data_IF_798966947919
#
_entry.id   IF_798966947919
#
_cell.length_a   1.000
_cell.length_b   1.000
_cell.length_c   1.000
_cell.angle_alpha   90.00
_cell.angle_beta   90.00
_cell.angle_gamma   90.00
#
_symmetry.space_group_name_H-M   'P 1'
#
loop_
_entity.id
_entity.type
_entity.pdbx_description
1 polymer ?
#
# COMPACT_ATOMS: atom_id res chain seq x y z
N UNK A 1 -15.07 -16.42 16.69
CA UNK A 1 -13.47 -15.88 16.18
C UNK A 1 -12.36 -16.88 16.70
N UNK A 2 -12.40 -17.05 18.16
CA UNK A 2 -11.67 -17.77 19.18
C UNK A 2 -11.96 -19.61 18.47
N UNK A 3 -13.14 -19.73 18.76
CA UNK A 3 -13.14 -21.01 18.21
C UNK A 3 -12.32 -21.79 16.88
N UNK A 4 -12.18 -21.01 16.04
CA UNK A 4 -11.46 -21.32 14.80
C UNK A 4 -9.73 -20.79 14.86
N UNK A 5 -9.44 -20.13 15.63
CA UNK A 5 -7.92 -19.96 15.80
C UNK A 5 -7.44 -20.59 17.12
N UNK A 6 -8.24 -21.71 17.78
CA UNK A 6 -7.85 -22.16 18.34
C UNK A 6 -7.11 -24.22 18.37
N UNK A 7 -5.99 -24.44 18.92
CA UNK A 7 -5.59 -25.90 18.53
C UNK A 7 -6.71 -27.01 18.72
N UNK A 8 -7.96 -26.87 18.95
CA UNK A 8 -8.67 -27.87 18.45
C UNK A 8 -9.34 -27.60 17.25
N UNK A 9 -9.04 -26.40 16.29
CA UNK A 9 -9.60 -26.07 14.90
C UNK A 9 -8.40 -26.75 13.94
N UNK A 10 -7.34 -27.50 14.35
CA UNK A 10 -6.24 -27.82 13.60
C UNK A 10 -7.08 -28.65 12.61
N UNK A 11 -7.28 -29.85 12.76
CA UNK A 11 -8.42 -30.91 11.80
C UNK A 11 -9.41 -30.12 10.88
N UNK A 12 -10.13 -28.69 11.21
CA UNK A 12 -10.39 -28.49 10.65
C UNK A 12 -9.92 -27.33 9.32
N UNK A 13 -8.47 -26.94 9.40
CA UNK A 13 -8.15 -26.08 8.85
C UNK A 13 -8.20 -26.09 6.93
N UNK A 14 -7.64 -27.36 6.93
CA UNK A 14 -7.92 -27.99 5.61
C UNK A 14 -9.68 -27.47 4.66
N UNK A 15 -10.95 -28.07 5.74
CA UNK A 15 -11.87 -27.80 5.40
C UNK A 15 -12.74 -26.44 5.34
N UNK A 16 -12.11 -25.38 6.07
CA UNK A 16 -12.03 -24.45 6.13
C UNK A 16 -11.38 -23.72 5.25
N UNK A 17 -9.74 -23.96 4.71
CA UNK A 17 -9.49 -23.51 3.37
C UNK A 17 -10.17 -23.60 2.45
N UNK A 18 -10.33 -24.72 1.92
CA UNK A 18 -11.28 -25.04 0.94
C UNK A 18 -12.86 -24.70 0.79
N UNK A 19 -13.63 -24.62 1.73
CA UNK A 19 -14.57 -23.64 1.98
C UNK A 19 -14.80 -22.18 1.34
N UNK A 20 -13.46 -21.38 1.89
CA UNK A 20 -13.40 -19.99 1.90
C UNK A 20 -12.67 -19.77 -0.14
N UNK A 21 -12.05 -20.89 -0.11
CA UNK A 21 -11.41 -20.73 -1.58
C UNK A 21 -12.61 -20.73 -2.28
N UNK A 22 -13.81 -22.11 -2.15
CA UNK A 22 -14.89 -21.68 -3.29
C UNK A 22 -16.12 -20.55 -2.70
N UNK A 23 -15.94 -19.93 -1.82
CA UNK A 23 -16.79 -18.94 -1.25
C UNK A 23 -16.22 -17.94 -2.49
N UNK A 24 -15.23 -17.66 -2.19
CA UNK A 24 -14.22 -16.42 -2.82
C UNK A 24 -14.18 -16.62 -4.61
N UNK A 25 -14.03 -18.14 -5.00
CA UNK A 25 -14.59 -18.35 -6.22
C UNK A 25 -15.96 -18.21 -7.07
N UNK A 26 -17.03 -18.18 -5.68
CA UNK A 26 -18.32 -17.77 -6.12
C UNK A 26 -18.51 -16.53 -6.21
N UNK A 27 -17.51 -15.36 -5.73
CA UNK A 27 -17.99 -14.16 -5.14
C UNK A 27 -16.81 -13.38 -6.59
N UNK A 28 -15.86 -13.62 -7.13
CA UNK A 28 -14.86 -13.59 -7.80
C UNK A 28 -14.12 -14.14 -8.74
N UNK A 29 -14.64 -14.85 -8.77
CA UNK A 29 -13.93 -16.02 -9.81
C UNK A 29 -13.07 -16.09 -9.75
N UNK A 30 -11.81 -16.75 -11.28
CA UNK A 30 -10.70 -16.83 -10.69
C UNK A 30 -9.61 -16.33 -11.15
N UNK A 31 -10.02 -14.90 -11.57
CA UNK A 31 -9.31 -13.83 -11.41
C UNK A 31 -7.96 -13.63 -10.17
N UNK A 32 -7.20 -13.39 -10.49
CA UNK A 32 -5.91 -12.47 -9.27
C UNK A 32 -5.39 -11.56 -10.28
N UNK A 33 -5.53 -10.15 -9.40
CA UNK A 33 -5.07 -9.30 -9.48
C UNK A 33 -3.97 -9.21 -9.22
N UNK A 34 -2.68 -8.74 -9.76
CA UNK A 34 -1.22 -8.16 -9.13
C UNK A 34 -1.35 -6.87 -9.14
N UNK A 35 -0.54 -6.10 -7.90
CA UNK A 35 0.00 -4.83 -8.18
C UNK A 35 1.40 -5.29 -7.05
N UNK A 36 2.62 -3.95 -7.42
CA UNK A 36 3.51 -3.71 -6.90
C UNK A 36 3.78 -2.67 -6.13
N UNK A 37 4.74 -3.17 -5.38
CA UNK A 37 4.73 -1.80 -4.19
C UNK A 37 6.15 -1.46 -4.68
N UNK A 38 5.68 0.12 -4.77
CA UNK A 38 6.90 0.87 -4.64
C UNK A 38 6.96 1.74 -3.80
N UNK A 39 8.56 1.82 -2.98
CA UNK A 39 8.73 2.45 -1.97
C UNK A 39 9.07 3.49 -2.27
N UNK A 40 8.20 4.65 -1.63
CA UNK A 40 9.13 6.53 -1.73
C UNK A 40 9.77 6.89 -0.90
N UNK A 41 9.67 6.48 -0.37
CA UNK A 41 10.87 6.60 0.91
C UNK A 41 11.04 5.81 2.19
N UNK A 42 12.10 4.99 2.69
CA UNK A 42 12.17 4.23 3.92
C UNK A 42 12.71 5.51 4.87
N UNK A 43 12.48 6.26 4.85
CA UNK A 43 12.49 7.53 6.17
C UNK A 43 11.44 7.50 7.14
N UNK A 44 11.74 7.33 8.56
CA UNK A 44 10.64 7.04 9.62
C UNK A 44 10.91 7.63 10.96
N UNK A 45 10.13 8.41 11.47
CA UNK A 45 10.40 8.89 12.92
C UNK A 45 10.03 7.79 13.53
N UNK A 46 9.03 6.56 13.74
CA UNK A 46 8.90 5.84 14.42
C UNK A 46 9.76 4.72 15.07
N UNK A 47 8.99 4.27 16.12
CA UNK A 47 10.32 3.05 16.48
C UNK A 47 9.61 2.01 16.72
N UNK A 48 8.89 1.12 16.18
CA UNK A 48 8.56 0.06 15.60
C UNK A 48 9.82 -1.39 15.56
N UNK A 49 9.56 -1.76 16.83
CA UNK A 49 10.26 -3.28 17.10
C UNK A 49 10.20 -4.14 16.09
N UNK A 50 9.13 -4.08 15.29
CA UNK A 50 8.95 -5.59 14.24
C UNK A 50 9.06 -4.68 12.90
N UNK A 51 9.76 -2.84 12.79
CA UNK A 51 9.65 -2.66 11.42
C UNK A 51 11.01 -3.03 10.66
N UNK A 52 11.86 -2.49 9.83
CA UNK A 52 12.98 -2.92 9.28
C UNK A 52 13.35 -1.16 9.36
N UNK A 53 12.06 -0.32 9.31
CA UNK A 53 12.69 1.09 9.10
C UNK A 53 12.14 1.76 10.09
N UNK A 54 12.58 1.54 11.14
CA UNK A 54 12.05 1.91 12.72
C UNK A 54 13.14 2.68 12.92
N UNK A 55 13.18 3.95 13.51
CA UNK A 55 14.06 5.18 13.38
C UNK A 55 15.63 4.43 14.01
N UNK A 56 15.49 4.07 15.41
CA UNK A 56 16.68 3.04 15.94
C UNK A 56 17.60 2.19 14.89
N UNK A 57 17.13 1.76 13.60
CA UNK A 57 17.72 1.14 12.81
C UNK A 57 19.10 2.07 12.26
N UNK A 58 20.10 1.76 12.11
CA UNK A 58 21.03 2.62 11.26
C UNK A 58 21.27 1.73 9.87
N UNK A 59 20.30 2.53 8.84
CA UNK A 59 20.18 2.20 7.57
C UNK A 59 20.33 3.66 6.84
N UNK A 60 20.55 3.19 5.36
CA UNK A 60 20.99 4.93 4.74
C UNK A 60 19.22 4.93 4.45
N UNK A 61 19.46 6.45 4.85
CA UNK A 61 17.42 6.59 4.35
C UNK A 61 18.03 7.17 3.38
N UNK A 62 16.55 7.35 2.33
CA UNK A 62 16.40 7.48 1.22
C UNK A 62 14.84 7.75 0.74
N UNK A 63 14.73 9.25 0.26
CA UNK A 63 13.70 9.32 -0.24
C UNK A 63 14.10 9.64 -1.77
N UNK A 64 12.65 9.46 -2.50
CA UNK A 64 13.23 9.27 -4.06
C UNK A 64 12.45 10.74 -4.51
N UNK A 65 13.53 11.12 -5.35
CA UNK A 65 12.84 12.71 -5.95
C UNK A 65 12.60 11.96 -7.27
N UNK A 66 11.72 13.40 -8.36
CA UNK A 66 10.95 12.98 -8.98
C UNK A 66 11.83 12.57 -10.43
N UNK A 67 13.15 12.22 -10.56
CA UNK A 67 13.99 11.31 -11.45
C UNK A 67 13.85 9.90 -10.96
N UNK A 68 14.39 10.05 -9.78
CA UNK A 68 14.22 8.57 -9.33
C UNK A 68 12.61 8.36 -9.68
N UNK A 69 11.74 8.64 -9.07
CA UNK A 69 10.70 8.05 -9.03
C UNK A 69 9.89 7.74 -10.72
N UNK A 70 10.52 8.71 -11.89
CA UNK A 70 10.19 8.24 -12.99
C UNK A 70 10.54 7.10 -13.39
N UNK A 71 12.17 6.65 -13.22
CA UNK A 71 12.69 5.82 -13.50
C UNK A 71 12.10 4.60 -12.58
N UNK A 72 11.98 4.38 -11.43
CA UNK A 72 10.79 3.41 -11.03
C UNK A 72 9.45 3.02 -11.87
N UNK A 73 8.85 4.33 -11.58
CA UNK A 73 7.96 3.90 -12.36
C UNK A 73 8.02 3.18 -13.89
N UNK A 74 9.12 3.87 -14.95
CA UNK A 74 9.52 3.18 -16.13
C UNK A 74 9.81 2.13 -16.00
N UNK A 75 10.31 1.37 -14.96
CA UNK A 75 10.99 -0.04 -15.29
C UNK A 75 9.46 -0.74 -14.77
N UNK A 76 8.66 -0.28 -13.80
CA UNK A 76 7.71 -1.24 -13.62
C UNK A 76 6.60 -1.50 -14.69
N UNK A 77 6.13 -0.61 -15.68
CA UNK A 77 5.88 -0.22 -16.78
C UNK A 77 6.17 -1.10 -17.91
N UNK A 78 7.50 -1.13 -18.26
CA UNK A 78 8.04 -2.60 -19.00
C UNK A 78 8.15 -4.02 -18.00
N UNK A 79 7.80 -3.87 -16.92
CA UNK A 79 7.57 -5.53 -16.40
C UNK A 79 6.08 -5.88 -16.62
N UNK A 80 5.18 -4.62 -17.06
CA UNK A 80 3.85 -4.96 -17.74
C UNK A 80 2.60 -4.89 -16.94
N UNK A 81 3.25 -4.39 -14.90
CA UNK A 81 2.31 -3.67 -14.33
C UNK A 81 1.84 -2.50 -14.22
N UNK A 82 0.54 -2.69 -14.33
CA UNK A 82 -0.85 -1.72 -13.57
C UNK A 82 -1.57 -0.65 -12.98
N UNK A 83 -1.05 -1.90 -11.56
CA UNK A 83 -1.46 -1.19 -10.09
C UNK A 83 -0.36 -1.11 -9.41
N UNK A 84 0.34 0.14 -8.98
CA UNK A 84 1.04 0.31 -7.78
C UNK A 84 0.50 0.56 -6.03
N UNK A 85 1.30 -0.13 -5.19
CA UNK A 85 0.91 0.28 -3.80
C UNK A 85 1.84 0.85 -3.65
N UNK A 86 1.91 2.70 -3.31
CA UNK A 86 2.55 3.40 -2.65
C UNK A 86 3.08 3.28 -1.26
N UNK A 87 4.55 2.84 -0.82
CA UNK A 87 4.83 3.14 0.64
C UNK A 87 5.59 3.97 0.91
N UNK A 88 5.50 4.02 2.35
CA UNK A 88 6.40 5.32 2.41
C UNK A 88 6.64 5.32 4.30
N UNK A 89 7.77 5.35 4.67
CA UNK A 89 7.81 5.77 6.55
C UNK A 89 7.01 7.15 6.32
N UNK A 90 7.30 7.03 7.91
CA UNK A 90 6.17 8.36 8.41
C UNK A 90 7.59 9.15 8.78
N UNK A 91 7.47 10.32 8.17
CA UNK A 91 8.00 11.78 8.60
C UNK A 91 8.10 12.81 7.83
N UNK A 92 6.91 13.47 8.47
CA UNK A 92 6.01 14.81 7.75
C UNK A 92 7.37 16.06 7.60
N UNK A 93 8.67 16.16 7.85
CA UNK A 93 9.19 16.97 7.48
C UNK A 93 9.91 16.87 5.78
N UNK A 94 9.43 15.36 5.61
CA UNK A 94 10.34 14.87 4.14
C UNK A 94 9.27 14.59 3.52
N UNK A 95 8.08 13.97 3.74
CA UNK A 95 7.21 13.31 3.20
C UNK A 95 5.84 13.17 3.91
N UNK A 96 5.10 14.48 3.59
CA UNK A 96 4.29 14.75 4.04
C UNK A 96 3.22 15.09 2.80
N UNK A 97 2.06 15.69 2.35
CA UNK A 97 1.04 16.18 1.88
C UNK A 97 2.28 17.00 0.91
N UNK A 98 3.08 17.76 0.74
CA UNK A 98 3.64 18.69 0.31
C UNK A 98 4.62 17.70 -0.62
N UNK A 99 5.00 16.78 -0.70
CA UNK A 99 5.85 16.24 -1.56
C UNK A 99 4.55 15.16 -1.92
N UNK A 100 3.48 14.63 -1.88
CA UNK A 100 2.36 14.18 -2.52
C UNK A 100 1.72 14.71 -3.39
N UNK A 101 1.69 16.03 -3.44
CA UNK A 101 1.10 17.21 -4.24
C UNK A 101 2.29 16.82 -5.31
N UNK A 102 3.40 17.24 -5.04
CA UNK A 102 4.00 16.95 -6.15
C UNK A 102 4.39 15.73 -7.34
N UNK A 103 4.12 14.72 -6.35
CA UNK A 103 4.64 13.37 -7.00
C UNK A 103 2.97 12.45 -7.64
N UNK A 104 2.34 13.05 -6.59
CA UNK A 104 1.39 11.67 -7.27
C UNK A 104 0.59 11.87 -8.04
N UNK A 105 0.16 13.16 -8.83
CA UNK A 105 -0.32 13.30 -10.10
C UNK A 105 0.75 12.76 -11.32
N UNK A 106 1.87 12.83 -11.13
CA UNK A 106 2.66 12.39 -12.62
C UNK A 106 2.89 11.21 -12.06
N UNK A 107 2.44 9.89 -11.16
CA UNK A 107 2.78 8.96 -10.75
C UNK A 107 1.49 8.42 -11.80
N UNK A 108 0.33 8.83 -10.97
CA UNK A 108 -1.27 8.38 -11.59
C UNK A 108 -1.70 8.70 -13.16
N UNK A 109 -0.87 9.38 -14.22
CA UNK A 109 -0.83 9.74 -14.91
C UNK A 109 -0.26 8.31 -15.74
N UNK A 110 0.71 7.72 -15.23
CA UNK A 110 1.27 6.40 -15.69
C UNK A 110 0.46 5.04 -15.62
N UNK A 111 -0.41 4.92 -14.71
CA UNK A 111 -0.89 3.47 -14.01
C UNK A 111 -2.80 3.63 -14.20
N UNK A 112 -3.21 2.35 -13.85
CA UNK A 112 -4.76 2.15 -13.94
C UNK A 112 -5.49 2.31 -12.77
N UNK A 113 -4.07 2.12 -11.61
CA UNK A 113 -4.89 1.93 -10.02
C UNK A 113 -4.01 2.17 -9.64
N UNK A 114 -4.08 3.55 -8.41
CA UNK A 114 -2.58 3.83 -7.54
C UNK A 114 -3.38 3.80 -6.27
N UNK A 115 -2.97 2.90 -5.20
CA UNK A 115 -3.00 2.97 -3.84
C UNK A 115 -2.10 3.57 -2.92
N UNK A 116 -2.22 3.14 -1.65
CA UNK A 116 -1.24 3.84 -0.92
C UNK A 116 -1.08 3.58 0.76
N UNK A 117 0.07 3.30 1.20
CA UNK A 117 0.30 2.76 2.54
C UNK A 117 1.08 3.92 3.46
N UNK A 118 0.08 4.80 3.80
CA UNK A 118 1.06 6.48 4.62
C UNK A 118 0.39 6.04 6.35
N UNK A 119 1.26 6.86 6.88
CA UNK A 119 1.10 7.03 8.44
C UNK A 119 0.00 7.87 8.53
N UNK A 120 -0.84 7.52 9.75
CA UNK A 120 -2.22 8.24 10.00
C UNK A 120 -2.18 9.89 9.47
N UNK A 121 -3.15 10.02 8.88
CA UNK A 121 -3.30 11.61 8.28
C UNK A 121 -4.54 12.09 8.73
N UNK A 122 -4.93 13.73 9.07
CA UNK A 122 -6.23 13.68 8.96
C UNK A 122 -7.17 14.19 7.64
N UNK A 123 -8.58 13.74 8.19
CA UNK A 123 -9.48 13.41 6.96
C UNK A 123 -9.43 14.16 5.53
N UNK A 124 -9.06 15.69 6.30
CA UNK A 124 -8.88 16.69 5.21
C UNK A 124 -7.59 15.97 3.77
N UNK A 125 -6.50 15.23 4.98
CA UNK A 125 -5.79 14.69 4.22
C UNK A 125 -5.46 14.10 3.13
N UNK A 126 -6.60 12.92 3.42
CA UNK A 126 -6.93 11.96 2.63
C UNK A 126 -8.24 12.30 1.73
N UNK A 127 -8.89 13.14 2.09
CA UNK A 127 -9.88 13.63 0.94
C UNK A 127 -9.20 14.23 0.12
N UNK A 128 -7.95 14.85 0.05
CA UNK A 128 -7.16 15.89 -0.39
C UNK A 128 -6.53 14.82 -1.76
N UNK A 129 -5.96 13.59 -0.90
CA UNK A 129 -4.70 12.49 -1.75
C UNK A 129 -5.88 11.73 -2.50
N UNK A 130 -7.36 11.79 -2.37
CA UNK A 130 -8.00 11.11 -3.52
C UNK A 130 -7.95 12.05 -5.00
N UNK A 131 -7.80 13.48 -4.44
CA UNK A 131 -7.97 14.25 -5.42
C UNK A 131 -7.08 14.51 -6.60
N UNK A 132 -5.93 13.81 -5.73
CA UNK A 132 -4.35 13.94 -6.15
C UNK A 132 -4.34 13.01 -7.41
N UNK A 133 -5.40 12.05 -7.17
CA UNK A 133 -6.00 10.83 -8.05
C UNK A 133 -5.48 8.94 -7.37
N UNK A 134 -5.90 9.06 -5.54
CA UNK A 134 -5.92 7.54 -5.45
C UNK A 134 -6.76 7.12 -5.37
N UNK A 135 -6.86 5.97 -5.93
CA UNK A 135 -7.94 5.45 -6.12
C UNK A 135 -8.17 4.06 -4.82
N UNK A 136 -7.44 3.80 -3.48
CA UNK A 136 -7.93 3.44 -2.46
C UNK A 136 -6.69 3.52 -1.56
N UNK A 137 -6.79 3.18 -0.14
CA UNK A 137 -5.71 3.09 0.84
C UNK A 137 -5.88 3.15 2.35
N UNK A 138 -5.15 2.59 3.14
CA UNK A 138 -5.72 2.36 4.45
C UNK A 138 -6.46 3.77 5.42
N UNK A 139 -7.69 3.44 5.38
CA UNK A 139 -8.22 4.40 5.79
C UNK A 139 -9.60 5.43 4.82
N UNK A 140 -9.37 4.87 3.81
CA UNK A 140 -10.11 5.56 2.17
C UNK A 140 -11.37 4.47 1.88
N UNK A 141 -11.75 3.64 2.66
CA UNK A 141 -12.32 1.84 2.57
C UNK A 141 -14.24 2.49 2.90
N UNK A 142 -13.97 3.61 3.70
CA UNK A 142 -15.19 4.22 4.10
C UNK A 142 -16.21 4.77 3.07
N UNK A 143 -17.07 4.56 2.30
CA UNK A 143 -18.12 4.74 1.93
C UNK A 143 -17.56 5.33 0.31
N UNK A 144 -18.00 3.66 -0.32
CA UNK A 144 -18.22 3.57 -1.79
C UNK A 144 -19.28 2.34 -1.67
N UNK A 145 -19.96 1.94 -1.08
CA UNK A 145 -21.39 1.19 -1.49
C UNK A 145 -22.76 1.82 -0.52
#
# INVERSE_FOLDING_TARGET
MMALLSPAAANYLEPLAQRAQRLTRQRFGNTVSFYVPLYLSNLCANDCTYCGFSMSNRIKRKTLDAAEIARECAAIRNLGFEHLLLVTGEHQGKVGMDYFRQHLPAIRSQFASLHMEVQPLATEEYAELKTLGLDGGDGLSGDLS
#
